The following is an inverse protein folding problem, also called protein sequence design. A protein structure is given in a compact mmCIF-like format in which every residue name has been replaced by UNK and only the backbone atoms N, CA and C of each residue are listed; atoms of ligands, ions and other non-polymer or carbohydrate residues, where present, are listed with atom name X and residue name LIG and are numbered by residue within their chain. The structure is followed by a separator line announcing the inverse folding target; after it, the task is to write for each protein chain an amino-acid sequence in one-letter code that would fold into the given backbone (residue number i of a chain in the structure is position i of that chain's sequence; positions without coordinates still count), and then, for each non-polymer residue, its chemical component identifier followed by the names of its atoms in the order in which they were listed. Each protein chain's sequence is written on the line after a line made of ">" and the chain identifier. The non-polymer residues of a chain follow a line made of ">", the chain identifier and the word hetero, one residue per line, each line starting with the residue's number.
data_IF_407169216007
#
_entry.id   IF_407169216007
#
_cell.length_a   1.000
_cell.length_b   1.000
_cell.length_c   1.000
_cell.angle_alpha   90.00
_cell.angle_beta   90.00
_cell.angle_gamma   90.00
#
_symmetry.space_group_name_H-M   'P 1'
#
loop_
_entity.id
_entity.type
_entity.pdbx_description
1 polymer ?
#
# COMPACT_ATOMS: atom_id res chain seq x y z
N UNK A 1 35.50 3.35 -7.67
CA UNK A 1 34.24 3.57 -7.62
C UNK A 1 33.26 2.15 -6.99
N UNK A 2 32.57 2.82 -5.81
CA UNK A 2 32.09 2.00 -4.81
C UNK A 2 30.86 2.80 -5.13
N UNK A 3 29.75 1.79 -5.98
CA UNK A 3 28.11 1.78 -6.21
C UNK A 3 28.13 1.14 -4.68
N UNK A 4 27.24 2.11 -4.01
CA UNK A 4 26.33 0.83 -3.30
C UNK A 4 25.10 1.24 -3.74
N UNK A 5 25.14 -0.35 -4.73
CA UNK A 5 24.00 -0.80 -5.02
C UNK A 5 22.88 -1.30 -4.00
N UNK A 6 22.08 -0.95 -3.27
CA UNK A 6 21.12 -1.15 -2.61
C UNK A 6 20.29 -2.36 -3.21
N UNK A 7 20.50 -3.79 -2.64
CA UNK A 7 20.00 -5.01 -3.48
C UNK A 7 18.53 -4.37 -3.15
N UNK A 8 17.89 -4.93 -4.54
CA UNK A 8 16.10 -4.36 -4.32
C UNK A 8 15.33 -5.88 -3.42
N UNK A 9 14.61 -4.54 -2.28
CA UNK A 9 13.89 -6.02 -1.51
C UNK A 9 13.46 -7.02 -1.69
N UNK A 10 12.99 -7.17 -3.21
CA UNK A 10 12.52 -8.23 -4.06
C UNK A 10 13.48 -9.58 -4.20
N UNK A 11 14.99 -9.56 -3.54
CA UNK A 11 15.76 -10.21 -3.22
C UNK A 11 16.41 -10.62 -1.89
N UNK A 12 15.62 -10.41 -1.30
CA UNK A 12 14.97 -11.22 0.14
C UNK A 12 14.20 -12.07 0.74
N UNK A 13 14.75 -12.75 0.47
CA UNK A 13 13.60 -14.34 0.83
C UNK A 13 12.42 -14.16 1.65
N UNK A 14 12.40 -12.96 3.11
CA UNK A 14 10.85 -13.04 3.00
C UNK A 14 9.67 -12.42 2.13
N UNK A 15 10.45 -11.50 1.25
CA UNK A 15 9.92 -11.18 -0.13
C UNK A 15 8.73 -11.93 -0.70
N UNK A 16 9.36 -13.38 -0.84
CA UNK A 16 8.45 -14.21 -1.38
C UNK A 16 7.73 -15.05 -0.59
N UNK A 17 8.04 -15.33 0.33
CA UNK A 17 6.94 -15.93 1.66
C UNK A 17 6.07 -15.18 1.63
N UNK A 18 5.87 -13.52 1.86
CA UNK A 18 4.70 -12.76 2.01
C UNK A 18 3.95 -13.01 0.70
N UNK A 19 4.08 -12.67 -0.81
CA UNK A 19 3.81 -13.08 -1.50
C UNK A 19 2.81 -14.47 -1.87
N UNK A 20 3.10 -15.31 -1.72
CA UNK A 20 3.25 -16.73 -1.81
C UNK A 20 1.50 -16.74 -0.60
N UNK A 21 1.96 -16.46 0.56
CA UNK A 21 1.04 -16.19 1.93
C UNK A 21 -0.06 -15.50 1.71
N UNK A 22 -0.51 -14.71 0.57
CA UNK A 22 -1.27 -13.50 0.37
C UNK A 22 -2.38 -14.14 -0.28
N UNK A 23 -2.33 -15.30 -0.67
CA UNK A 23 -3.33 -16.29 -1.33
C UNK A 23 -3.91 -17.69 -1.45
N UNK A 24 -4.34 -17.31 0.19
CA UNK A 24 -5.07 -18.46 0.79
C UNK A 24 -6.51 -17.30 0.65
N UNK A 25 -7.05 -17.47 -0.76
CA UNK A 25 -8.84 -17.27 -0.28
C UNK A 25 -9.45 -18.25 0.64
N UNK A 26 -10.37 -17.99 1.82
CA UNK A 26 -11.40 -18.57 2.57
C UNK A 26 -12.40 -17.98 2.40
N UNK A 27 -13.87 -18.40 2.08
CA UNK A 27 -14.54 -17.93 1.45
C UNK A 27 -15.10 -17.45 3.07
N UNK A 28 -16.14 -16.49 3.47
CA UNK A 28 -17.11 -16.21 3.52
C UNK A 28 -17.21 -15.12 4.57
N UNK A 29 -18.40 -13.78 4.12
CA UNK A 29 -19.46 -13.51 5.08
C UNK A 29 -19.23 -11.95 5.33
N UNK A 30 -19.66 -10.70 5.72
CA UNK A 30 -20.10 -9.88 4.80
C UNK A 30 -19.48 -8.31 5.83
N UNK A 31 -19.22 -7.61 4.98
CA UNK A 31 -19.71 -5.88 5.74
C UNK A 31 -19.62 -4.66 4.26
N UNK A 32 -20.49 -3.84 4.34
CA UNK A 32 -20.42 -2.70 3.17
C UNK A 32 -19.82 -1.70 4.08
N UNK A 33 -19.07 -0.70 4.21
CA UNK A 33 -18.75 0.92 4.75
C UNK A 33 -18.71 1.64 3.23
N UNK A 34 -19.31 2.99 3.09
CA UNK A 34 -19.52 3.96 2.43
C UNK A 34 -18.73 4.83 2.92
N UNK A 35 -17.64 5.67 2.46
CA UNK A 35 -17.47 6.68 2.49
C UNK A 35 -17.21 7.75 1.19
N UNK A 36 -17.73 8.73 1.23
CA UNK A 36 -18.07 10.32 0.30
C UNK A 36 -17.44 11.54 0.75
N UNK A 37 -16.25 11.87 0.57
CA UNK A 37 -16.42 13.48 0.46
C UNK A 37 -16.49 14.12 1.95
N UNK A 38 -15.50 15.25 2.14
CA UNK A 38 -15.23 16.48 2.49
C UNK A 38 -14.32 17.15 1.48
N UNK A 39 -14.50 18.31 1.13
CA UNK A 39 -13.32 19.42 1.11
C UNK A 39 -13.69 20.58 1.75
N UNK A 40 -12.93 21.70 1.49
CA UNK A 40 -13.19 23.18 1.89
C UNK A 40 -12.48 22.88 3.13
N UNK A 41 -11.49 24.36 3.70
CA UNK A 41 -11.25 25.51 3.21
C UNK A 41 -9.65 25.92 4.05
N UNK A 42 -8.94 26.42 4.08
CA UNK A 42 -8.51 27.97 4.58
C UNK A 42 -7.43 28.36 3.89
N UNK A 43 -6.85 29.19 3.58
CA UNK A 43 -5.98 29.82 2.47
C UNK A 43 -5.35 31.31 3.01
N UNK A 44 -3.83 31.44 2.41
CA UNK A 44 -3.17 32.13 2.48
C UNK A 44 -2.11 32.72 3.89
N UNK A 45 -0.70 32.45 3.82
CA UNK A 45 0.11 32.95 4.25
C UNK A 45 1.84 32.89 3.25
N UNK A 46 1.79 33.83 2.31
CA UNK A 46 2.86 34.39 1.75
C UNK A 46 3.80 33.56 0.37
N UNK A 47 3.47 34.46 -0.66
CA UNK A 47 4.12 35.13 -1.58
C UNK A 47 5.63 34.92 -2.24
N UNK A 48 6.35 33.96 -1.72
CA UNK A 48 7.51 33.86 -1.69
C UNK A 48 8.08 32.69 -2.05
N UNK A 49 6.90 31.47 -1.96
CA UNK A 49 6.63 30.27 -2.45
C UNK A 49 6.75 30.09 -3.89
N UNK A 50 6.32 31.24 -4.65
CA UNK A 50 5.95 31.33 -6.02
C UNK A 50 7.00 30.88 -7.05
N UNK A 51 8.16 30.26 -7.10
CA UNK A 51 8.79 30.13 -8.17
C UNK A 51 9.22 28.28 -7.92
N UNK A 52 9.13 27.66 -6.69
CA UNK A 52 9.58 26.24 -6.76
C UNK A 52 7.56 25.49 -7.06
N UNK A 53 6.58 26.52 -6.79
CA UNK A 53 5.06 25.78 -6.82
C UNK A 53 4.72 25.48 -8.14
N UNK A 54 5.46 26.20 -9.49
CA UNK A 54 5.14 25.77 -10.74
C UNK A 54 5.76 24.31 -11.67
N UNK A 55 6.05 23.97 -10.29
CA UNK A 55 6.28 22.55 -10.76
C UNK A 55 5.04 21.35 -9.53
N UNK A 56 5.53 22.16 -8.63
CA UNK A 56 4.48 21.46 -7.99
C UNK A 56 2.69 21.51 -8.68
N UNK A 57 2.34 22.16 -9.29
CA UNK A 57 0.89 22.81 -9.33
C UNK A 57 0.78 21.59 -10.87
N UNK A 58 1.96 21.49 -11.51
CA UNK A 58 1.84 20.09 -12.19
C UNK A 58 1.41 18.90 -12.28
N UNK A 59 2.22 18.62 -10.83
CA UNK A 59 1.78 17.39 -10.39
C UNK A 59 0.25 17.23 -10.16
N UNK A 60 -0.69 18.26 -10.31
CA UNK A 60 -2.42 17.89 -9.60
C UNK A 60 -3.26 17.24 -11.06
N UNK A 61 -2.05 17.17 -12.16
CA UNK A 61 -3.09 16.31 -13.23
C UNK A 61 -2.80 14.90 -13.40
N UNK A 62 -2.01 13.96 -12.34
CA UNK A 62 -1.39 13.10 -12.82
C UNK A 62 -1.23 12.40 -11.04
N UNK A 63 -2.11 11.89 -10.42
CA UNK A 63 -1.63 11.50 -9.21
C UNK A 63 -0.30 10.36 -8.93
N UNK A 64 0.10 10.41 -7.61
CA UNK A 64 1.15 9.45 -7.77
C UNK A 64 0.82 7.99 -7.59
N UNK A 65 1.64 7.16 -7.95
CA UNK A 65 0.98 5.40 -8.00
C UNK A 65 0.47 5.01 -6.32
N UNK A 66 1.25 5.42 -5.43
CA UNK A 66 0.57 5.33 -4.25
C UNK A 66 -0.89 5.88 -3.76
N UNK A 67 -1.11 7.27 -4.52
CA UNK A 67 -2.44 7.85 -4.85
C UNK A 67 -3.32 7.17 -5.46
N UNK A 68 -3.19 6.91 -7.15
CA UNK A 68 -4.10 5.85 -7.44
C UNK A 68 -4.67 4.54 -6.61
N UNK A 69 -3.37 4.07 -6.50
CA UNK A 69 -3.75 2.90 -5.98
C UNK A 69 -4.79 2.78 -4.34
N UNK A 70 -4.35 3.99 -3.72
CA UNK A 70 -5.28 4.32 -2.70
C UNK A 70 -6.93 4.77 -3.11
N UNK A 71 -7.04 5.13 -4.02
CA UNK A 71 -8.54 5.53 -4.54
C UNK A 71 -9.04 4.08 -5.04
N UNK A 72 -8.55 2.97 -5.54
CA UNK A 72 -9.32 2.30 -6.06
C UNK A 72 -10.11 1.54 -5.00
N UNK A 73 -11.67 1.13 -5.04
CA UNK A 73 -12.76 1.02 -4.08
C UNK A 73 -12.37 -1.06 -4.52
N UNK A 74 -12.54 -1.47 -3.51
CA UNK A 74 -12.70 -3.21 -3.50
C UNK A 74 -13.83 -3.44 -2.88
N UNK A 75 -14.15 -4.52 -2.92
CA UNK A 75 -15.60 -5.44 -1.92
C UNK A 75 -17.13 -5.76 -3.08
N UNK A 76 -17.87 -5.13 -2.60
CA UNK A 76 -19.31 -5.52 -3.05
C UNK A 76 -19.16 -3.97 -4.26
N UNK A 77 -18.87 -2.63 -3.98
CA UNK A 77 -18.60 -1.40 -4.47
C UNK A 77 -17.42 -0.88 -5.25
N UNK A 78 -16.82 -2.85 -5.43
CA UNK A 78 -15.18 -2.09 -6.04
C UNK A 78 -15.74 -1.73 -7.12
N UNK A 79 -14.20 -1.20 -7.77
CA UNK A 79 -14.54 -0.65 -8.99
C UNK A 79 -14.20 -2.09 -10.37
N UNK A 80 -14.43 -1.47 -11.55
CA UNK A 80 -14.36 -2.49 -12.44
C UNK A 80 -13.16 -2.42 -13.23
N UNK A 81 -12.87 -3.57 -14.22
CA UNK A 81 -11.38 -3.42 -14.83
C UNK A 81 -11.35 -2.29 -15.77
N UNK A 82 -12.16 -1.88 -16.22
CA UNK A 82 -12.28 -1.08 -16.97
C UNK A 82 -11.70 0.12 -16.47
N UNK A 83 -12.06 0.63 -15.36
CA UNK A 83 -12.17 1.34 -14.30
C UNK A 83 -10.69 1.46 -13.81
N UNK A 84 -10.08 0.75 -13.31
CA UNK A 84 -8.49 0.37 -12.85
C UNK A 84 -7.92 0.73 -14.12
N UNK A 85 -8.16 -0.15 -14.96
CA UNK A 85 -7.50 -0.01 -15.82
C UNK A 85 -7.15 1.68 -16.74
N UNK A 86 -8.09 2.57 -16.79
CA UNK A 86 -8.23 3.76 -16.99
C UNK A 86 -7.06 4.31 -15.88
N UNK A 87 -7.28 4.09 -14.67
CA UNK A 87 -6.28 4.79 -13.58
C UNK A 87 -4.69 4.57 -13.71
N UNK A 88 -4.73 3.28 -13.86
CA UNK A 88 -3.28 2.40 -13.39
C UNK A 88 -2.26 2.26 -15.33
N UNK A 89 -3.38 2.02 -15.93
CA UNK A 89 -2.93 1.37 -17.43
C UNK A 89 -3.45 0.01 -17.72
N UNK A 90 -2.88 -0.32 -18.54
CA UNK A 90 -3.00 -2.05 -19.31
C UNK A 90 -1.92 -2.87 -18.07
N UNK A 91 -2.58 -4.14 -17.59
CA UNK A 91 -1.78 -4.90 -16.96
C UNK A 91 -0.76 -5.15 -17.61
N UNK A 92 0.40 -5.68 -16.75
CA UNK A 92 1.70 -6.65 -17.69
C UNK A 92 1.04 -8.08 -17.69
N UNK A 93 0.22 -8.54 -16.95
CA UNK A 93 -0.11 -9.93 -17.00
C UNK A 93 -1.61 -9.79 -16.55
N UNK A 94 -2.30 -11.07 -16.70
CA UNK A 94 -3.51 -11.59 -15.78
C UNK A 94 -3.89 -13.14 -15.73
N UNK A 95 -4.04 -13.59 -14.73
CA UNK A 95 -4.16 -14.67 -14.49
C UNK A 95 -6.06 -15.03 -14.39
N UNK A 96 -5.95 -16.18 -14.79
CA UNK A 96 -7.66 -16.83 -14.32
C UNK A 96 -7.55 -17.37 -13.40
N UNK A 97 -8.00 -17.41 -12.05
CA UNK A 97 -8.24 -18.09 -10.68
C UNK A 97 -9.32 -19.61 -10.54
N UNK A 98 -10.24 -18.91 -11.63
CA UNK A 98 -11.33 -20.30 -11.77
C UNK A 98 -11.64 -20.66 -12.93
N UNK A 99 -12.16 -22.31 -12.70
CA UNK A 99 -12.32 -22.82 -14.18
C UNK A 99 -13.17 -22.10 -15.16
N UNK A 100 -14.01 -21.06 -14.82
CA UNK A 100 -15.49 -20.54 -15.55
C UNK A 100 -15.31 -19.15 -15.52
N UNK A 101 -13.93 -18.45 -15.37
CA UNK A 101 -12.90 -17.28 -16.00
C UNK A 101 -14.24 -15.96 -15.19
N UNK A 102 -14.61 -16.21 -14.06
CA UNK A 102 -15.15 -15.34 -13.08
C UNK A 102 -13.91 -14.57 -12.35
N UNK A 103 -13.16 -15.45 -11.69
CA UNK A 103 -12.29 -15.08 -10.77
C UNK A 103 -10.71 -14.23 -11.51
N UNK A 104 -9.81 -13.32 -11.98
CA UNK A 104 -8.93 -13.35 -12.70
C UNK A 104 -8.31 -12.22 -11.79
N UNK A 105 -6.77 -12.19 -11.85
CA UNK A 105 -5.90 -11.21 -10.83
C UNK A 105 -5.02 -10.76 -11.89
N UNK A 106 -5.01 -9.59 -11.80
CA UNK A 106 -4.66 -8.92 -13.14
C UNK A 106 -3.27 -8.25 -11.87
N UNK A 107 -2.32 -8.02 -12.63
CA UNK A 107 -1.33 -7.49 -11.85
C UNK A 107 -0.28 -6.89 -12.79
N UNK A 108 0.12 -5.31 -12.23
CA UNK A 108 0.65 -4.01 -13.27
C UNK A 108 2.54 -3.98 -12.56
N UNK A 109 3.33 -4.31 -13.42
CA UNK A 109 4.65 -3.69 -13.11
C UNK A 109 5.19 -2.40 -13.53
N UNK A 110 5.26 -1.68 -12.51
CA UNK A 110 5.19 -0.18 -12.21
C UNK A 110 6.44 -0.10 -11.22
N UNK A 111 7.04 1.15 -11.76
CA UNK A 111 8.22 2.04 -11.07
C UNK A 111 7.72 3.17 -10.00
N UNK A 112 7.99 3.34 -8.54
CA UNK A 112 8.72 4.59 -8.11
C UNK A 112 9.61 4.67 -7.65
N UNK A 113 9.83 5.84 -7.60
CA UNK A 113 11.14 6.41 -6.45
C UNK A 113 12.57 5.07 -7.41
N UNK A 114 12.30 4.85 -8.30
CA UNK A 114 13.32 3.92 -9.45
C UNK A 114 13.18 2.45 -8.69
N UNK A 115 12.83 2.22 -7.71
CA UNK A 115 12.02 1.06 -7.23
C UNK A 115 10.83 -0.11 -8.23
N UNK A 116 11.12 -0.64 -8.28
CA UNK A 116 10.45 -1.87 -8.94
C UNK A 116 8.94 -2.10 -7.91
N UNK A 117 7.58 -1.53 -8.29
CA UNK A 117 6.40 -1.67 -7.63
C UNK A 117 5.67 -2.84 -8.20
N UNK A 118 5.26 -3.40 -7.62
CA UNK A 118 3.99 -4.86 -7.89
C UNK A 118 2.59 -4.07 -7.31
N UNK A 119 1.92 -3.88 -8.38
CA UNK A 119 0.26 -4.18 -7.98
C UNK A 119 -0.21 -5.01 -8.40
N UNK A 120 -1.39 -5.69 -7.33
CA UNK A 120 -1.81 -7.16 -7.98
C UNK A 120 -3.64 -6.77 -7.74
N UNK A 121 -4.72 -7.22 -8.52
CA UNK A 121 -5.95 -6.76 -8.28
C UNK A 121 -6.62 -8.26 -8.61
N UNK A 122 -7.73 -8.76 -7.70
CA UNK A 122 -8.24 -9.83 -7.93
C UNK A 122 -9.82 -9.65 -8.51
N UNK A 123 -10.37 -9.71 -9.52
CA UNK A 123 -11.67 -9.47 -9.83
C UNK A 123 -12.46 -10.46 -9.77
N UNK A 124 -13.41 -10.30 -9.54
CA UNK A 124 -14.67 -11.17 -9.80
C UNK A 124 -16.01 -10.84 -9.93
N UNK A 125 -16.38 -11.48 -11.61
CA UNK A 125 -17.06 -11.19 -12.43
C UNK A 125 -16.69 -9.46 -12.79
N UNK A 126 -15.14 -8.93 -13.20
CA UNK A 126 -14.85 -7.81 -13.67
C UNK A 126 -15.26 -6.89 -12.46
N UNK A 127 -15.93 -7.07 -11.49
CA UNK A 127 -15.58 -6.01 -9.95
C UNK A 127 -13.96 -6.24 -8.84
N UNK A 128 -13.42 -5.47 -8.87
CA UNK A 128 -12.27 -5.50 -7.96
C UNK A 128 -13.32 -6.16 -6.40
N UNK A 129 -12.25 -7.25 -6.22
CA UNK A 129 -12.66 -8.04 -4.71
C UNK A 129 -11.59 -7.53 -3.92
N UNK A 130 -10.12 -7.42 -4.47
CA UNK A 130 -8.81 -7.68 -3.29
C UNK A 130 -7.68 -6.75 -3.89
N UNK A 131 -7.05 -6.15 -3.56
CA UNK A 131 -5.39 -5.42 -4.05
C UNK A 131 -4.59 -5.20 -3.28
N UNK A 132 -3.26 -5.26 -3.65
CA UNK A 132 -2.31 -5.15 -2.80
C UNK A 132 -1.46 -4.10 -3.88
N UNK A 133 -0.27 -3.21 -3.35
CA UNK A 133 0.98 -2.56 -3.69
C UNK A 133 1.66 -3.39 -2.82
N UNK A 134 3.18 -3.30 -3.53
CA UNK A 134 4.58 -3.97 -2.70
C UNK A 134 5.71 -2.99 -3.30
N UNK A 135 6.26 -3.24 -2.66
CA UNK A 135 8.00 -2.58 -3.05
C UNK A 135 7.78 -0.79 -3.19
N UNK A 136 7.11 -0.57 -2.27
CA UNK A 136 7.38 0.97 -2.36
C UNK A 136 8.57 1.02 -1.63
N UNK A 137 9.45 2.26 -2.02
CA UNK A 137 10.52 3.12 -1.38
C UNK A 137 10.10 4.45 -0.23
N UNK A 138 9.96 3.95 0.44
CA UNK A 138 9.30 4.82 1.71
C UNK A 138 10.44 5.10 2.13
N UNK A 139 11.00 6.92 1.97
CA UNK A 139 12.12 7.28 2.54
C UNK A 139 11.59 8.36 3.97
N UNK A 140 12.07 7.75 4.92
CA UNK A 140 11.57 8.20 5.86
C UNK A 140 12.56 8.35 6.91
N UNK A 141 12.08 10.06 7.60
CA UNK A 141 13.51 10.68 8.36
C UNK A 141 14.36 10.06 9.42
N UNK A 142 13.31 8.77 9.59
CA UNK A 142 13.61 7.85 11.19
C UNK A 142 13.64 6.73 11.07
N UNK A 143 14.28 5.66 11.33
CA UNK A 143 14.19 4.44 11.21
C UNK A 143 12.59 4.20 12.73
N UNK A 144 11.83 3.12 12.39
CA UNK A 144 10.46 2.97 12.89
C UNK A 144 11.54 2.20 14.22
N UNK A 145 10.44 2.77 15.79
CA UNK A 145 11.16 2.11 16.77
C UNK A 145 10.31 0.75 17.55
N UNK A 146 10.50 0.10 18.26
CA UNK A 146 9.75 -0.43 19.55
C UNK A 146 8.43 0.74 19.99
N UNK A 147 9.33 1.67 20.68
CA UNK A 147 8.67 3.11 20.96
C UNK A 147 7.21 3.61 20.48
N UNK A 148 7.70 3.53 19.11
CA UNK A 148 6.47 4.16 17.89
C UNK A 148 5.51 2.94 17.71
N UNK A 149 6.05 1.83 17.77
CA UNK A 149 4.77 0.96 17.59
C UNK A 149 3.96 0.73 18.84
N UNK A 150 4.57 0.93 19.91
CA UNK A 150 4.14 1.00 21.42
C UNK A 150 2.99 1.96 21.56
N UNK A 151 2.84 3.29 20.57
CA UNK A 151 1.97 4.38 20.38
C UNK A 151 0.69 3.49 20.19
N UNK A 152 0.66 2.65 19.52
CA UNK A 152 -0.60 2.06 18.31
C UNK A 152 -0.98 1.02 19.62
N UNK A 153 -2.18 0.97 19.57
CA UNK A 153 -3.57 0.42 20.08
C UNK A 153 -4.33 -0.40 19.40
N UNK A 154 -5.18 -1.55 19.73
CA UNK A 154 -6.17 -2.05 19.20
C UNK A 154 -7.36 -0.83 19.07
N UNK A 155 -8.37 -0.38 18.30
CA UNK A 155 -9.19 0.10 17.71
C UNK A 155 -8.49 1.79 17.64
N UNK A 156 -7.46 1.92 17.07
CA UNK A 156 -6.81 3.21 16.51
C UNK A 156 -6.78 3.13 15.25
N UNK A 157 -7.69 4.10 14.41
CA UNK A 157 -7.98 4.58 13.19
C UNK A 157 -6.43 4.65 12.37
N UNK A 158 -6.92 4.08 10.88
CA UNK A 158 -5.61 4.23 9.79
C UNK A 158 -4.81 5.79 10.08
N UNK A 159 -5.68 6.99 9.96
CA UNK A 159 -5.00 7.74 10.34
C UNK A 159 -4.14 8.41 10.75
N UNK A 160 -4.43 7.67 12.52
CA UNK A 160 -3.64 7.41 13.59
C UNK A 160 -2.31 6.80 13.52
N UNK A 161 -2.89 5.68 12.88
CA UNK A 161 -0.86 4.81 12.01
C UNK A 161 -0.61 5.61 11.41
N UNK A 162 -0.99 6.03 10.42
CA UNK A 162 -0.05 7.17 9.24
C UNK A 162 0.53 8.06 10.16
N UNK A 163 0.18 8.09 11.59
CA UNK A 163 0.64 9.89 11.84
C UNK A 163 1.30 9.73 12.71
N UNK A 164 1.64 8.25 12.83
CA UNK A 164 2.76 7.57 13.99
C UNK A 164 3.86 6.49 12.98
N UNK A 165 3.55 6.08 12.08
CA UNK A 165 4.48 5.31 11.45
C UNK A 165 4.67 5.60 9.74
N UNK A 166 4.10 6.71 9.63
CA UNK A 166 4.44 6.86 8.24
C UNK A 166 3.71 6.32 6.96
N UNK A 167 3.36 6.38 5.69
CA UNK A 167 3.42 5.64 5.21
C UNK A 167 4.07 4.10 4.69
N UNK A 168 3.47 3.07 5.11
CA UNK A 168 4.26 1.09 4.96
C UNK A 168 4.24 1.59 3.68
N UNK A 169 5.23 0.46 3.44
CA UNK A 169 6.26 0.17 2.48
C UNK A 169 5.01 -1.08 1.63
N UNK A 170 4.47 -1.67 2.22
CA UNK A 170 3.45 -2.42 1.65
C UNK A 170 1.80 -2.66 1.94
N UNK A 171 1.22 -2.89 1.10
CA UNK A 171 -0.39 -2.57 1.41
C UNK A 171 -1.12 -3.55 0.78
N UNK A 172 -2.38 -4.13 1.43
CA UNK A 172 -3.01 -4.65 0.90
C UNK A 172 -4.21 -4.53 1.57
N UNK A 173 -5.95 -4.98 0.94
CA UNK A 173 -6.96 -5.21 1.29
C UNK A 173 -7.50 -6.94 0.49
N UNK A 174 -7.73 -7.09 1.39
CA UNK A 174 -8.14 -8.41 1.04
C UNK A 174 -9.61 -8.35 2.07
N UNK A 175 -10.54 -9.24 1.37
CA UNK A 175 -12.22 -9.42 2.29
C UNK A 175 -12.14 -8.53 3.19
N UNK A 176 -11.94 -7.10 2.69
CA UNK A 176 -12.37 -5.86 3.95
C UNK A 176 -11.26 -5.58 5.21
N UNK A 177 -10.16 -6.90 5.02
CA UNK A 177 -8.83 -6.25 5.88
C UNK A 177 -7.88 -5.58 5.32
N UNK A 178 -7.46 -4.73 5.48
CA UNK A 178 -6.35 -3.62 5.37
C UNK A 178 -4.99 -4.17 6.30
N UNK A 179 -4.11 -4.52 5.08
CA UNK A 179 -2.74 -4.84 6.18
C UNK A 179 -1.80 -3.89 5.37
N UNK A 180 -1.00 -3.23 6.87
CA UNK A 180 0.27 -2.07 6.53
C UNK A 180 1.03 -2.89 6.71
N UNK A 181 2.27 -3.20 6.19
CA UNK A 181 3.35 -3.55 6.35
C UNK A 181 4.59 -2.68 6.34
N UNK A 182 5.38 -2.53 7.54
CA UNK A 182 6.31 -1.29 7.33
C UNK A 182 7.46 -2.52 7.49
N UNK A 183 8.86 -2.52 6.37
CA UNK A 183 9.91 -2.45 6.68
C UNK A 183 11.23 -1.54 7.47
N UNK A 184 11.43 -1.84 8.55
CA UNK A 184 12.05 -0.72 8.92
C UNK A 184 13.80 -0.82 8.50
N UNK A 185 14.40 0.47 8.26
CA UNK A 185 15.83 0.71 7.63
C UNK A 185 16.63 0.50 8.41
N UNK A 186 16.18 -0.28 9.68
CA UNK A 186 17.60 -0.66 10.43
C UNK A 186 17.86 -1.92 10.10
N UNK A 187 17.57 -2.72 9.09
CA UNK A 187 18.60 -3.67 8.05
C UNK A 187 19.75 -2.46 7.54
N UNK A 188 19.82 -1.30 7.44
CA UNK A 188 20.58 -0.69 6.21
C UNK A 188 21.90 -0.49 7.34
N UNK A 189 21.74 -0.22 8.83
CA UNK A 189 22.91 -0.20 9.73
C UNK A 189 23.11 -1.64 10.16
N UNK A 190 22.20 -2.74 10.23
CA UNK A 190 22.56 -4.39 10.60
C UNK A 190 21.72 -5.43 9.79
N UNK A 191 22.40 -5.72 8.50
CA UNK A 191 21.34 -6.94 7.34
C UNK A 191 20.56 -7.28 8.23
N UNK A 192 21.12 -8.41 9.76
CA UNK A 192 20.49 -9.26 10.51
C UNK A 192 19.49 -9.16 11.08
N UNK A 193 19.22 -7.55 11.41
CA UNK A 193 18.03 -7.08 11.43
C UNK A 193 16.98 -6.75 10.51
N UNK A 194 16.47 -7.72 9.85
CA UNK A 194 14.86 -7.86 9.88
C UNK A 194 14.30 -7.21 10.59
N UNK A 195 13.77 -6.10 10.98
CA UNK A 195 12.84 -5.31 11.57
C UNK A 195 11.50 -5.12 10.58
N UNK A 196 10.52 -5.31 10.91
CA UNK A 196 9.15 -4.80 10.50
C UNK A 196 7.97 -4.85 11.29
N UNK A 197 6.85 -3.47 10.91
CA UNK A 197 5.62 -4.05 11.71
C UNK A 197 4.22 -4.56 10.48
N UNK A 198 3.68 -5.38 11.36
CA UNK A 198 2.49 -5.53 10.32
C UNK A 198 1.05 -4.80 11.26
N UNK A 199 0.38 -3.77 10.78
CA UNK A 199 -0.47 -3.39 11.24
C UNK A 199 -1.82 -4.16 10.89
N UNK A 200 -3.21 -4.60 11.09
CA UNK A 200 -4.26 -4.98 10.52
C UNK A 200 -5.18 -4.23 10.66
N UNK A 201 -5.94 -3.83 9.95
CA UNK A 201 -7.42 -2.92 10.31
C UNK A 201 -8.32 -3.78 9.70
N UNK A 202 -9.74 -3.73 10.01
CA UNK A 202 -10.93 -3.85 9.63
C UNK A 202 -11.80 -2.49 9.87
N UNK A 203 -12.82 -2.20 9.51
CA UNK A 203 -13.97 -1.31 9.55
C UNK A 203 -12.76 0.45 9.88
N UNK A 204 -11.70 0.47 9.13
CA UNK A 204 -10.74 1.77 9.60
C UNK A 204 -10.07 1.75 10.79
N UNK A 205 -10.27 0.48 11.67
CA UNK A 205 -9.71 0.52 13.05
C UNK A 205 -8.53 -1.09 13.28
N UNK A 206 -7.28 -0.44 14.01
CA UNK A 206 -6.70 -1.74 14.18
C UNK A 206 -7.26 -2.89 14.95
N UNK A 207 -7.24 -4.10 14.26
CA UNK A 207 -8.05 -5.51 14.75
C UNK A 207 -6.57 -5.89 14.96
N UNK A 208 -5.53 -5.99 14.74
CA UNK A 208 -4.59 -6.66 15.43
C UNK A 208 -2.98 -6.38 14.93
N UNK A 209 -2.23 -6.09 15.67
CA UNK A 209 -0.67 -5.67 15.29
C UNK A 209 0.09 -6.29 16.11
N UNK A 210 1.28 -6.79 14.85
CA UNK A 210 2.70 -7.64 15.26
C UNK A 210 4.05 -6.61 15.15
N UNK A 211 4.85 -7.19 15.54
CA UNK A 211 6.43 -6.59 14.89
C UNK A 211 7.50 -7.80 15.19
N UNK A 212 8.20 -7.44 14.51
CA UNK A 212 9.55 -8.35 14.31
C UNK A 212 11.08 -7.44 14.60
N UNK A 213 11.93 -8.01 15.61
CA UNK A 213 13.18 -7.20 16.01
C UNK A 213 13.35 -5.54 16.06
N UNK A 214 12.33 -5.17 16.31
CA UNK A 214 12.02 -3.63 16.63
C UNK A 214 13.05 -3.64 18.25
N UNK A 215 13.41 -2.31 18.11
CA UNK A 215 14.11 -1.77 19.58
C UNK A 215 13.68 -0.41 19.98
#
# INVERSE_FOLDING_TARGET
>A
MNENEKKPFYRRNWFWITILSIIIVVSATTYIANYSYYKDEADQANLEQRKDQSERKQAEKNPSLVAKYNSIKTGKNGYSRKVITNLLGNPTETQIMDKKGKEITATWNKTDNNNQVIIQITFFKNIAKSKSIQGLDIDRENSLTLADFNKLKNGDNYNHVISILGDPDDYSDINGIRTLTYVSDLAEADPSQNASIDIKLSDNKIIAKSQVNLK
#
